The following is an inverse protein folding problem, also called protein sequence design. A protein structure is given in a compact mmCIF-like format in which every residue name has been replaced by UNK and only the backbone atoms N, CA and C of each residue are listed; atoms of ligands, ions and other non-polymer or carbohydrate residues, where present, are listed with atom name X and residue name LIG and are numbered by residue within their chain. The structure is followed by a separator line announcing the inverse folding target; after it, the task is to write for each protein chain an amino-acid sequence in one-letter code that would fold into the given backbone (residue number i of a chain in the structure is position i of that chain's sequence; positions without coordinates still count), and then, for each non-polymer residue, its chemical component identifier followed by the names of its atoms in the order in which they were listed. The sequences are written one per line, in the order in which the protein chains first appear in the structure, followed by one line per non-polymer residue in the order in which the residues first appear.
data_IF_206556858569
#
_entry.id   IF_206556858569
#
_cell.length_a   1.000
_cell.length_b   1.000
_cell.length_c   1.000
_cell.angle_alpha   90.00
_cell.angle_beta   90.00
_cell.angle_gamma   90.00
#
_symmetry.space_group_name_H-M   'P 1'
#
loop_
_entity.id
_entity.type
_entity.pdbx_description
1 polymer ?
#
# COMPACT_ATOMS: atom_id res chain seq x y z
N UNK A 1 -73.19 -33.72 4.00
CA UNK A 1 -71.62 -34.14 3.32
C UNK A 1 -71.03 -32.68 2.61
N UNK A 2 -70.36 -32.19 3.90
CA UNK A 2 -69.68 -30.48 3.66
C UNK A 2 -68.15 -31.15 3.25
N UNK A 3 -67.55 -31.08 1.91
CA UNK A 3 -66.47 -30.96 1.46
C UNK A 3 -65.63 -29.61 2.16
N UNK A 4 -64.34 -29.89 2.46
CA UNK A 4 -63.23 -29.29 3.11
C UNK A 4 -62.09 -28.98 2.11
N UNK A 5 -61.99 -27.80 1.20
CA UNK A 5 -61.25 -27.34 0.67
C UNK A 5 -59.95 -27.20 1.12
N UNK A 6 -58.77 -27.82 1.03
CA UNK A 6 -57.82 -27.15 1.58
C UNK A 6 -56.94 -26.65 0.71
N UNK A 7 -56.73 -25.47 0.77
CA UNK A 7 -55.79 -23.90 0.12
C UNK A 7 -54.09 -24.82 0.36
N UNK A 8 -53.58 -25.11 -0.52
CA UNK A 8 -52.10 -25.01 -0.27
C UNK A 8 -51.38 -23.89 -0.98
N UNK A 9 -50.84 -23.18 0.37
CA UNK A 9 -50.23 -21.70 0.02
C UNK A 9 -48.99 -22.27 -0.29
N UNK A 10 -48.87 -22.15 -1.65
CA UNK A 10 -47.40 -22.19 -2.38
C UNK A 10 -46.46 -21.05 -1.78
N UNK A 11 -45.18 -21.22 -0.94
CA UNK A 11 -44.45 -19.82 -0.58
C UNK A 11 -43.75 -20.11 -0.74
N UNK A 12 -43.37 -18.96 -2.39
CA UNK A 12 -42.11 -18.53 -3.43
C UNK A 12 -40.64 -17.68 -2.62
N UNK A 13 -39.91 -18.68 -2.19
CA UNK A 13 -38.48 -18.08 -1.73
C UNK A 13 -38.00 -17.26 -2.89
N UNK A 14 -37.60 -16.02 -2.81
CA UNK A 14 -36.80 -15.35 -3.28
C UNK A 14 -35.65 -15.41 -3.00
N UNK A 15 -34.76 -16.18 -3.69
CA UNK A 15 -33.19 -16.04 -3.21
C UNK A 15 -32.50 -15.19 -3.59
N UNK A 16 -32.56 -13.16 -3.23
CA UNK A 16 -31.62 -12.58 -3.55
C UNK A 16 -30.39 -13.18 -3.63
N UNK A 17 -29.62 -13.84 -4.57
CA UNK A 17 -28.28 -13.83 -5.01
C UNK A 17 -27.59 -12.19 -4.72
N UNK A 18 -26.72 -12.29 -3.95
CA UNK A 18 -25.95 -11.05 -3.82
C UNK A 18 -24.77 -11.34 -4.46
N UNK A 19 -24.63 -10.44 -5.55
CA UNK A 19 -23.49 -10.83 -7.02
C UNK A 19 -22.41 -10.14 -6.36
N UNK A 20 -21.46 -11.00 -5.14
CA UNK A 20 -20.41 -10.41 -4.96
C UNK A 20 -19.68 -10.15 -6.70
N UNK A 21 -19.39 -8.79 -6.76
CA UNK A 21 -18.47 -8.35 -7.76
C UNK A 21 -16.70 -8.87 -7.27
N UNK A 22 -16.61 -9.05 -8.05
CA UNK A 22 -15.19 -9.83 -7.38
C UNK A 22 -14.37 -7.98 -7.48
N UNK A 23 -13.04 -7.95 -6.86
CA UNK A 23 -12.82 -6.81 -6.11
C UNK A 23 -11.59 -6.33 -7.80
N UNK A 24 -12.06 -4.97 -8.61
CA UNK A 24 -11.10 -5.08 -9.43
C UNK A 24 -9.63 -5.56 -9.46
N UNK A 25 -8.81 -5.95 -10.71
CA UNK A 25 -7.44 -6.57 -10.83
C UNK A 25 -6.95 -4.56 -10.98
N UNK A 26 -6.42 -4.84 -9.54
CA UNK A 26 -5.96 -3.46 -9.51
C UNK A 26 -4.07 -3.68 -9.45
N UNK A 27 -3.67 -4.92 -10.80
CA UNK A 27 -2.19 -4.55 -11.37
C UNK A 27 -1.95 -3.52 -11.98
N UNK A 28 -1.65 -2.40 -11.60
CA UNK A 28 -1.40 -1.27 -12.44
C UNK A 28 -0.10 -0.35 -11.93
N UNK A 29 0.35 -0.92 -11.29
CA UNK A 29 1.91 -0.31 -10.73
C UNK A 29 1.86 0.81 -10.54
N UNK A 30 -0.05 1.34 -9.78
CA UNK A 30 -0.14 2.85 -9.59
C UNK A 30 0.35 2.60 -8.21
N UNK A 31 1.09 3.61 -7.08
CA UNK A 31 1.41 4.23 -6.17
C UNK A 31 0.38 5.28 -5.60
N UNK A 32 -0.93 5.04 -4.68
CA UNK A 32 -2.00 5.95 -4.33
C UNK A 32 -0.76 6.12 -3.12
N UNK A 33 -0.72 7.05 -2.79
CA UNK A 33 -0.30 7.96 -1.08
C UNK A 33 -1.62 7.43 -0.24
N UNK A 34 -0.56 7.17 1.31
CA UNK A 34 -1.39 6.23 2.07
C UNK A 34 -2.66 5.24 1.88
N UNK A 35 -2.73 4.78 0.38
CA UNK A 35 -3.62 3.48 -0.15
C UNK A 35 -2.83 2.08 0.00
N UNK A 36 -2.42 2.29 -1.20
CA UNK A 36 -1.73 1.05 -2.11
C UNK A 36 -0.19 1.38 -3.05
N UNK A 37 0.00 0.42 -3.31
CA UNK A 37 1.03 0.39 -4.24
C UNK A 37 0.95 -0.98 -4.97
N UNK A 38 0.70 -0.59 -5.95
CA UNK A 38 -0.05 -2.10 -7.75
C UNK A 38 -1.43 -2.74 -6.76
N UNK A 39 -1.38 -3.90 -6.10
CA UNK A 39 -2.46 -4.59 -5.83
C UNK A 39 -1.84 -4.52 -4.29
N UNK A 40 -1.41 -4.18 -3.55
CA UNK A 40 -1.00 -4.20 -2.47
C UNK A 40 -1.27 -2.85 -1.52
N UNK A 41 -2.39 -2.94 -0.92
CA UNK A 41 -2.88 -2.09 0.22
C UNK A 41 -2.56 -1.90 1.64
N UNK A 42 -2.71 -0.70 2.16
CA UNK A 42 -2.01 -0.85 3.38
C UNK A 42 -3.58 -1.38 4.01
N UNK A 43 -3.25 -1.96 5.39
CA UNK A 43 -4.39 -2.02 6.14
C UNK A 43 -4.79 -3.95 5.61
N UNK A 44 -4.39 -4.89 4.47
CA UNK A 44 -4.50 -5.68 4.02
C UNK A 44 -3.98 -6.77 4.99
N UNK A 45 -4.56 -7.86 5.41
CA UNK A 45 -4.15 -9.04 6.00
C UNK A 45 -2.61 -9.33 5.50
N UNK A 46 -1.83 -9.93 6.65
CA UNK A 46 -1.02 -10.83 6.54
C UNK A 46 -1.05 -11.90 5.33
N UNK A 47 -1.80 -12.72 5.59
CA UNK A 47 -2.56 -13.74 5.08
C UNK A 47 -2.76 -13.61 3.70
N UNK A 48 -3.58 -12.41 3.52
CA UNK A 48 -3.63 -12.08 2.31
C UNK A 48 -2.79 -11.24 1.18
N UNK A 49 -1.76 -10.70 1.88
CA UNK A 49 -0.25 -10.43 1.41
C UNK A 49 0.30 -11.49 0.77
N UNK A 50 0.24 -12.61 1.85
CA UNK A 50 1.47 -13.29 1.18
C UNK A 50 0.53 -14.62 0.23
N UNK A 51 -0.97 -15.11 0.32
CA UNK A 51 -1.69 -15.19 -0.92
C UNK A 51 -1.61 -14.40 -2.22
N UNK A 52 -1.54 -13.52 -1.85
CA UNK A 52 -1.42 -12.42 -3.80
C UNK A 52 -0.05 -12.70 -4.24
N UNK A 53 0.85 -12.13 -3.18
CA UNK A 53 2.63 -12.22 -3.76
C UNK A 53 3.35 -13.20 -3.45
N UNK A 54 2.79 -14.56 -3.04
CA UNK A 54 3.39 -15.65 -2.46
C UNK A 54 4.83 -15.33 -1.75
N UNK A 55 5.53 -16.72 -1.80
CA UNK A 55 6.85 -16.50 -0.88
C UNK A 55 7.46 -15.48 -1.17
N UNK A 56 8.15 -14.21 0.16
CA UNK A 56 8.94 -13.63 -0.17
C UNK A 56 10.49 -14.14 -0.14
N UNK A 57 11.40 -12.81 -1.13
CA UNK A 57 12.02 -12.92 -1.24
C UNK A 57 13.13 -13.08 0.05
N UNK A 58 12.97 -12.06 1.05
CA UNK A 58 13.50 -11.94 2.19
C UNK A 58 12.62 -11.78 3.50
N UNK A 59 12.81 -12.15 4.32
CA UNK A 59 11.83 -11.77 5.38
C UNK A 59 12.87 -11.41 6.41
N UNK A 60 12.55 -10.25 7.37
CA UNK A 60 13.66 -9.55 8.76
C UNK A 60 12.60 -9.05 9.77
N UNK A 61 12.73 -9.61 10.64
CA UNK A 61 11.73 -8.75 12.32
C UNK A 61 12.41 -7.21 12.03
N UNK A 62 11.77 -6.58 12.66
CA UNK A 62 12.02 -4.61 12.70
C UNK A 62 12.19 -4.85 13.94
N UNK A 63 13.74 -4.27 14.35
CA UNK A 63 13.93 -4.32 16.21
C UNK A 63 12.98 -3.40 16.85
N UNK A 64 12.67 -4.01 17.95
CA UNK A 64 12.20 -2.96 19.04
C UNK A 64 10.48 -2.90 18.60
N UNK A 65 10.21 -3.98 17.68
CA UNK A 65 8.34 -4.26 17.51
C UNK A 65 7.99 -5.42 16.96
N UNK A 66 6.69 -5.65 16.88
CA UNK A 66 6.34 -7.31 16.86
C UNK A 66 6.21 -7.54 15.22
N UNK A 67 6.68 -6.23 14.45
CA UNK A 67 6.34 -6.20 12.74
C UNK A 67 7.51 -7.04 12.12
N UNK A 68 7.19 -7.16 11.11
CA UNK A 68 8.39 -8.09 10.22
C UNK A 68 8.39 -7.04 8.59
N UNK A 69 9.49 -7.35 8.01
CA UNK A 69 9.66 -6.99 6.48
C UNK A 69 9.77 -8.21 5.68
N UNK A 70 8.69 -7.68 5.00
CA UNK A 70 8.88 -8.81 3.76
C UNK A 70 8.98 -8.05 2.29
N UNK A 71 10.08 -8.79 2.00
CA UNK A 71 11.09 -7.93 0.56
C UNK A 71 10.13 -9.21 -0.65
N UNK A 72 9.65 -8.39 -1.21
CA UNK A 72 8.92 -9.19 -2.81
C UNK A 72 10.07 -8.05 -3.99
N UNK A 73 9.34 -9.16 -5.32
CA UNK A 73 10.46 -8.28 -6.20
C UNK A 73 10.10 -6.42 -6.42
N UNK A 74 10.78 -5.64 -6.37
CA UNK A 74 10.33 -4.40 -6.50
C UNK A 74 9.38 -3.69 -5.33
N UNK A 75 9.28 -4.72 -4.02
CA UNK A 75 8.54 -4.13 -3.10
C UNK A 75 8.76 -4.47 -1.85
N UNK A 76 8.78 -3.60 -0.77
CA UNK A 76 9.28 -4.25 0.26
C UNK A 76 8.32 -3.96 1.53
N UNK A 77 7.53 -4.42 1.94
CA UNK A 77 5.52 -4.25 3.22
C UNK A 77 6.53 -4.93 4.83
N UNK A 78 6.16 -3.93 5.78
CA UNK A 78 6.34 -4.17 6.60
C UNK A 78 4.71 -4.23 7.43
N UNK A 79 4.44 -5.52 8.05
CA UNK A 79 3.37 -6.06 8.68
C UNK A 79 3.37 -6.61 9.85
N UNK A 80 2.33 -6.34 11.06
CA UNK A 80 2.47 -7.50 12.01
C UNK A 80 1.21 -8.37 11.60
N UNK A 81 -0.01 -8.10 11.93
CA UNK A 81 -1.12 -8.72 11.42
C UNK A 81 -1.72 -8.16 10.24
N UNK A 82 -1.39 -6.66 10.00
CA UNK A 82 -1.79 -6.23 8.46
C UNK A 82 -0.60 -5.48 8.30
N UNK A 83 -1.00 -5.21 7.12
CA UNK A 83 0.62 -3.78 5.90
C UNK A 83 -0.38 -2.72 7.12
N UNK A 84 1.38 -2.40 7.18
CA UNK A 84 1.03 -0.38 7.84
C UNK A 84 2.36 -0.04 7.05
N UNK A 85 2.80 -0.37 5.99
CA UNK A 85 4.34 0.42 5.83
C UNK A 85 4.70 -0.29 4.46
N UNK A 86 4.38 0.33 3.13
CA UNK A 86 5.16 -0.47 1.60
C UNK A 86 6.15 0.68 0.92
N UNK A 87 7.18 0.10 0.34
CA UNK A 87 7.86 0.69 -0.15
C UNK A 87 8.56 0.29 -1.57
N UNK A 88 7.95 0.90 -2.12
CA UNK A 88 8.94 0.76 -4.07
C UNK A 88 9.89 0.97 -4.20
N UNK A 89 10.65 0.10 -4.93
CA UNK A 89 12.03 0.33 -5.15
C UNK A 89 12.35 -0.09 -6.56
N UNK A 90 11.46 0.23 -7.27
CA UNK A 90 11.40 -0.35 -8.88
C UNK A 90 10.63 0.79 -9.84
N UNK A 91 11.51 1.30 -10.80
CA UNK A 91 10.64 2.17 -11.46
C UNK A 91 9.62 2.13 -12.20
N UNK A 92 9.13 0.81 -12.32
CA UNK A 92 7.66 0.26 -13.11
C UNK A 92 7.16 0.74 -11.85
N UNK A 93 6.86 1.10 -10.53
CA UNK A 93 6.09 1.72 -9.95
C UNK A 93 6.29 3.13 -9.84
N UNK A 94 4.92 3.90 -10.00
CA UNK A 94 4.99 5.37 -10.60
C UNK A 94 3.46 5.58 -9.75
N UNK A 95 3.58 7.19 -8.70
CA UNK A 95 2.35 8.00 -8.44
C UNK A 95 1.54 8.65 -9.74
N UNK A 96 0.73 8.74 -9.44
CA UNK A 96 -0.33 9.60 -10.37
C UNK A 96 0.07 10.88 -10.58
N UNK A 97 1.28 11.20 -10.12
CA UNK A 97 1.77 12.55 -10.56
C UNK A 97 3.12 11.89 -11.60
N UNK A 98 3.18 11.32 -11.51
CA UNK A 98 4.23 10.40 -12.71
C UNK A 98 5.80 10.14 -12.14
N UNK A 99 5.88 10.37 -10.60
CA UNK A 99 7.02 10.10 -9.83
C UNK A 99 7.31 8.82 -9.52
N UNK A 100 8.48 8.14 -10.06
CA UNK A 100 8.81 6.67 -10.02
C UNK A 100 10.51 6.96 -9.24
N UNK A 101 10.57 5.63 -8.88
CA UNK A 101 12.35 5.05 -8.60
C UNK A 101 13.06 5.75 -9.82
N UNK A 102 14.17 6.53 -9.75
CA UNK A 102 15.06 7.33 -10.95
C UNK A 102 14.75 8.96 -10.86
N UNK A 103 13.32 8.98 -10.46
CA UNK A 103 13.07 10.34 -10.70
C UNK A 103 13.92 11.79 -9.93
N UNK A 104 14.36 12.33 -11.03
CA UNK A 104 15.39 13.40 -10.16
C UNK A 104 14.05 14.56 -8.65
N UNK A 105 14.71 14.99 -7.70
CA UNK A 105 14.45 15.44 -6.70
C UNK A 105 13.38 16.45 -7.21
N UNK A 106 13.41 17.25 -7.88
CA UNK A 106 13.51 18.56 -8.11
C UNK A 106 11.78 18.15 -8.88
N UNK A 107 11.52 17.45 -9.85
CA UNK A 107 10.50 16.71 -10.58
C UNK A 107 9.19 15.88 -9.17
N UNK A 108 10.19 15.73 -8.22
CA UNK A 108 9.30 14.69 -6.86
C UNK A 108 8.59 16.04 -6.15
N UNK A 109 9.55 17.10 -6.13
CA UNK A 109 8.82 18.33 -5.13
C UNK A 109 8.61 19.35 -5.93
N UNK A 110 7.97 19.36 -7.43
CA UNK A 110 7.65 20.27 -7.78
C UNK A 110 6.10 19.47 -8.30
N UNK A 111 5.86 18.02 -8.11
CA UNK A 111 4.61 17.63 -8.22
C UNK A 111 4.10 17.57 -6.81
N UNK A 112 4.90 17.07 -6.06
CA UNK A 112 4.57 17.18 -4.52
C UNK A 112 4.41 18.97 -3.53
N UNK A 113 4.87 19.50 -3.88
CA UNK A 113 4.97 20.80 -3.76
C UNK A 113 5.65 20.95 -1.96
N UNK A 114 5.55 21.77 -1.47
CA UNK A 114 6.71 21.87 -0.12
C UNK A 114 6.13 20.54 1.48
N UNK A 115 7.06 19.45 1.35
CA UNK A 115 6.99 18.53 2.08
C UNK A 115 6.57 19.01 3.17
N UNK A 116 6.12 18.56 4.52
CA UNK A 116 5.81 18.82 5.77
C UNK A 116 7.10 18.46 7.04
N UNK A 117 8.34 17.47 6.25
CA UNK A 117 9.53 17.43 6.82
C UNK A 117 10.21 16.62 5.95
N UNK A 118 11.52 17.11 6.26
CA UNK A 118 12.75 17.17 5.65
C UNK A 118 14.07 16.39 6.55
N UNK A 119 14.34 15.04 6.33
CA UNK A 119 15.31 14.73 7.35
C UNK A 119 16.71 14.03 6.23
N UNK A 120 17.72 15.21 6.85
CA UNK A 120 18.93 14.16 5.90
C UNK A 120 19.62 13.66 6.48
N UNK A 121 20.31 12.48 6.06
CA UNK A 121 21.21 11.38 6.75
C UNK A 121 22.57 11.29 5.45
N UNK A 122 23.86 11.13 5.97
CA UNK A 122 25.02 11.20 5.05
C UNK A 122 24.44 10.56 3.86
N UNK A 123 23.70 9.49 3.24
CA UNK A 123 23.89 8.96 2.27
C UNK A 123 22.06 9.84 1.37
N UNK A 124 20.95 9.72 1.75
CA UNK A 124 19.93 10.39 1.88
C UNK A 124 19.40 11.05 2.80
N UNK A 125 18.69 11.66 1.76
CA UNK A 125 17.49 12.92 2.14
C UNK A 125 16.21 12.44 2.27
N UNK A 126 15.33 12.43 3.32
CA UNK A 126 14.33 11.66 2.78
C UNK A 126 13.18 13.15 2.86
N UNK A 127 11.76 13.00 1.92
CA UNK A 127 11.24 14.13 1.53
C UNK A 127 9.52 13.72 1.88
N UNK A 128 9.44 14.29 3.18
CA UNK A 128 7.73 13.58 4.04
C UNK A 128 6.67 14.60 3.54
N UNK A 129 5.63 13.73 3.12
CA UNK A 129 4.28 14.44 2.69
C UNK A 129 3.27 14.07 3.60
N UNK A 130 3.39 13.17 4.44
CA UNK A 130 2.28 13.01 5.67
C UNK A 130 2.25 11.36 4.97
N UNK A 131 1.49 11.07 4.07
CA UNK A 131 1.12 9.54 3.85
C UNK A 131 1.87 9.06 2.67
N UNK A 132 2.89 9.78 1.99
CA UNK A 132 4.13 9.40 1.60
C UNK A 132 5.27 10.22 1.52
N UNK A 133 6.52 9.50 1.23
CA UNK A 133 7.49 9.89 1.18
C UNK A 133 8.66 9.38 -0.02
N UNK A 134 9.78 10.62 -0.50
CA UNK A 134 10.28 10.13 -1.15
C UNK A 134 11.90 10.09 -0.52
N UNK A 135 12.66 8.92 -0.58
CA UNK A 135 13.61 9.00 -0.17
C UNK A 135 14.88 9.42 -1.50
N UNK A 136 15.54 10.30 -1.53
CA UNK A 136 16.43 10.99 -2.33
C UNK A 136 18.50 10.43 -1.92
N UNK A 137 18.75 10.11 -2.81
CA UNK A 137 20.16 9.45 -3.06
C UNK A 137 20.81 10.80 -2.75
N UNK A 138 21.76 11.33 -1.59
CA UNK A 138 22.45 12.51 -1.99
C UNK A 138 23.71 12.69 -3.14
N UNK A 139 23.92 11.83 -3.43
CA UNK A 139 24.73 11.47 -4.74
C UNK A 139 24.83 11.78 -5.90
N UNK A 140 23.46 11.24 -6.09
CA UNK A 140 22.68 11.42 -7.66
C UNK A 140 21.55 12.66 -7.09
N UNK A 141 21.09 12.89 -6.49
CA UNK A 141 19.84 13.70 -6.32
C UNK A 141 18.79 13.29 -7.19
N UNK A 142 18.51 11.52 -7.02
CA UNK A 142 17.36 10.91 -7.83
C UNK A 142 16.49 10.05 -6.66
N UNK A 143 15.77 10.36 -6.79
CA UNK A 143 14.36 9.13 -5.94
C UNK A 143 14.85 7.93 -5.72
N UNK A 144 15.62 7.05 -4.93
CA UNK A 144 16.00 5.92 -4.50
C UNK A 144 14.87 5.01 -4.40
N UNK A 145 13.86 5.20 -3.69
CA UNK A 145 13.02 4.78 -2.94
C UNK A 145 11.52 5.42 -2.52
N UNK A 146 10.39 4.89 -2.76
CA UNK A 146 9.16 5.93 -2.48
C UNK A 146 8.37 4.69 -1.32
N UNK A 147 8.13 5.40 -0.20
CA UNK A 147 7.10 4.98 0.60
C UNK A 147 6.17 5.35 0.73
N UNK A 148 4.88 4.72 0.89
CA UNK A 148 3.85 5.44 1.89
C UNK A 148 3.41 4.26 2.94
N UNK A 149 2.43 5.17 3.67
CA UNK A 149 2.05 5.28 5.65
C UNK A 149 0.49 5.91 5.58
N UNK A 150 -0.26 5.21 6.26
CA UNK A 150 -1.43 5.40 6.57
C UNK A 150 -0.72 6.89 7.36
N UNK A 151 0.13 7.23 8.09
CA UNK A 151 0.15 8.69 8.75
C UNK A 151 1.84 8.34 9.11
N UNK A 152 2.54 9.01 8.13
CA UNK A 152 3.72 9.18 8.65
C UNK A 152 3.85 10.44 9.26
N UNK A 153 4.30 10.00 10.49
CA UNK A 153 5.12 11.00 11.82
C UNK A 153 6.76 11.07 11.67
N UNK A 154 7.19 11.11 10.39
CA UNK A 154 8.68 10.71 9.97
C UNK A 154 9.41 11.70 10.99
N UNK A 155 8.71 12.86 11.04
CA UNK A 155 9.97 13.78 11.90
C UNK A 155 9.54 14.20 13.84
N UNK A 156 8.74 13.05 13.92
CA UNK A 156 8.42 13.62 15.74
C UNK A 156 9.94 13.73 15.92
N UNK A 157 10.34 14.61 16.25
CA UNK A 157 11.09 15.43 17.41
C UNK A 157 12.55 14.75 17.77
N UNK A 158 13.41 14.26 17.14
CA UNK A 158 14.91 14.65 17.39
C UNK A 158 15.79 14.99 16.47
N UNK A 159 15.61 16.92 16.42
CA UNK A 159 16.38 17.50 16.04
C UNK A 159 17.59 18.29 17.02
#
# INVERSE_FOLDING_TARGET
MKAVRKTFAVMTFLVFGACASAPPDLNDNLILPGERVGNVELGMSLTDLLALKGKPLRTVPIPYTEATSYTFDGLTVAAHDEVYWIIARDPRFFTDKGVSMGSEQIFARGAYGKPDCVVTRDAVTVYDYGNIYFEVENSTGKVGQIGIQRNTQTCDGNS
#
